data_IF_116482906104
#
_entry.id   IF_116482906104
#
_cell.length_a   1.000
_cell.length_b   1.000
_cell.length_c   1.000
_cell.angle_alpha   90.00
_cell.angle_beta   90.00
_cell.angle_gamma   90.00
#
_symmetry.space_group_name_H-M   'P 1'
#
loop_
_entity.id
_entity.type
_entity.pdbx_description
1 polymer ?
#
# COMPACT_ATOMS: atom_id res chain seq x y z
N UNK A 1 53.46 29.97 -8.28
CA UNK A 1 53.98 31.04 -9.59
C UNK A 1 53.52 32.06 -9.99
N UNK A 2 54.16 33.35 -9.98
CA UNK A 2 54.40 34.52 -11.13
C UNK A 2 55.11 35.74 -10.03
N UNK A 3 56.42 35.60 -10.66
CA UNK A 3 57.12 36.72 -10.14
C UNK A 3 57.11 38.22 -10.81
N UNK A 4 56.66 38.73 -9.83
CA UNK A 4 57.21 40.21 -10.84
C UNK A 4 58.02 40.91 -10.27
N UNK A 5 59.38 41.16 -10.31
CA UNK A 5 60.52 41.67 -10.41
C UNK A 5 60.15 43.39 -10.81
N UNK A 6 60.41 44.29 -9.65
CA UNK A 6 60.99 45.74 -10.04
C UNK A 6 61.73 45.79 -8.95
N UNK A 7 63.34 46.02 -9.88
CA UNK A 7 64.45 46.73 -9.37
C UNK A 7 64.56 47.80 -9.94
N UNK A 8 65.07 48.70 -8.24
CA UNK A 8 66.08 49.90 -8.17
C UNK A 8 66.01 50.42 -6.58
N UNK A 9 66.39 50.15 -5.76
CA UNK A 9 68.23 50.26 -5.73
C UNK A 9 68.58 50.66 -4.37
N UNK A 10 70.25 49.84 -3.49
CA UNK A 10 70.95 50.45 -2.50
C UNK A 10 70.97 49.12 -1.48
N UNK A 11 71.97 49.07 -0.89
CA UNK A 11 72.27 47.38 -0.50
C UNK A 11 73.01 47.94 1.34
N UNK A 12 72.08 46.82 1.94
CA UNK A 12 72.45 46.65 3.41
C UNK A 12 72.21 44.73 3.46
N UNK A 13 73.52 44.20 3.58
CA UNK A 13 73.88 43.00 4.05
C UNK A 13 73.64 42.38 5.30
N UNK A 14 72.64 41.77 5.98
CA UNK A 14 72.55 41.15 7.52
C UNK A 14 71.82 39.66 7.50
N UNK A 15 72.30 38.78 7.87
CA UNK A 15 71.95 37.29 7.92
C UNK A 15 70.97 36.89 8.84
N UNK A 16 69.70 36.53 8.58
CA UNK A 16 69.23 35.21 9.34
C UNK A 16 68.28 35.31 10.64
N UNK A 17 66.69 35.53 10.77
CA UNK A 17 66.17 34.46 11.84
C UNK A 17 64.43 34.97 11.23
N UNK A 18 64.06 33.56 10.74
CA UNK A 18 62.43 33.46 10.89
C UNK A 18 61.79 33.02 12.28
N UNK A 19 61.09 33.51 12.95
CA UNK A 19 60.65 33.21 14.05
C UNK A 19 59.23 32.90 13.62
N UNK A 20 59.31 32.17 14.52
CA UNK A 20 57.43 31.88 14.37
C UNK A 20 56.39 32.12 15.36
N UNK A 21 55.47 32.18 15.21
CA UNK A 21 54.39 32.47 16.20
C UNK A 21 54.02 33.94 16.51
N UNK A 22 52.46 34.70 16.63
CA UNK A 22 51.33 33.53 16.67
C UNK A 22 49.75 34.35 15.11
N UNK A 23 49.64 33.34 14.60
CA UNK A 23 48.12 33.85 13.85
C UNK A 23 46.97 32.82 14.40
N UNK A 24 46.28 33.52 15.24
CA UNK A 24 44.85 33.47 15.69
C UNK A 24 43.94 32.34 14.52
N UNK A 25 43.83 31.01 14.88
CA UNK A 25 43.64 30.33 13.99
C UNK A 25 42.22 30.21 13.77
N UNK A 26 41.06 31.03 13.18
CA UNK A 26 39.95 31.43 13.64
C UNK A 26 38.93 29.71 12.64
N UNK A 27 38.89 29.26 13.94
CA UNK A 27 38.03 27.94 13.57
C UNK A 27 36.63 28.44 12.32
N UNK A 28 37.20 28.31 11.45
CA UNK A 28 35.88 27.99 10.17
C UNK A 28 35.30 26.79 10.25
N UNK A 29 34.44 26.56 11.19
CA UNK A 29 33.71 26.03 11.08
C UNK A 29 33.37 25.45 9.89
N UNK A 30 33.21 24.09 9.05
CA UNK A 30 32.88 24.29 7.81
C UNK A 30 31.13 24.17 7.98
N UNK A 31 30.48 24.87 7.87
CA UNK A 31 28.81 24.98 7.56
C UNK A 31 28.63 23.53 6.80
N UNK A 32 27.87 22.19 7.31
CA UNK A 32 27.20 21.77 6.96
C UNK A 32 27.02 22.00 5.31
N UNK A 33 27.21 21.20 4.52
CA UNK A 33 26.75 21.51 3.41
C UNK A 33 25.18 21.05 2.90
N UNK A 34 24.12 22.34 3.00
CA UNK A 34 22.85 22.37 2.89
C UNK A 34 22.87 21.51 1.34
N UNK A 35 22.53 20.03 1.51
CA UNK A 35 21.86 19.40 0.10
C UNK A 35 20.84 19.70 -0.65
N UNK A 36 19.90 20.51 0.04
CA UNK A 36 19.10 20.87 -0.19
C UNK A 36 17.72 19.45 0.04
N UNK A 37 16.61 19.76 -0.46
CA UNK A 37 15.62 18.69 -0.25
C UNK A 37 15.86 17.23 -1.37
N UNK A 38 15.58 16.49 -0.69
CA UNK A 38 15.32 14.85 -0.66
C UNK A 38 14.29 13.51 -0.56
N UNK A 39 14.27 12.70 -0.81
CA UNK A 39 12.65 11.84 -1.06
C UNK A 39 13.97 10.85 0.09
N UNK A 40 13.07 10.68 1.09
CA UNK A 40 13.22 8.96 1.55
C UNK A 40 12.57 8.04 0.59
N UNK A 41 13.33 7.30 -0.09
CA UNK A 41 11.96 6.01 -1.09
C UNK A 41 12.56 4.74 -0.38
N UNK A 42 12.98 4.92 0.76
CA UNK A 42 12.91 3.66 1.60
C UNK A 42 11.13 4.02 1.98
N UNK A 43 10.41 5.03 2.72
CA UNK A 43 9.04 4.97 3.22
C UNK A 43 8.62 5.02 1.62
N UNK A 44 8.84 5.87 0.69
CA UNK A 44 7.89 6.51 -0.11
C UNK A 44 8.14 4.90 -1.29
N UNK A 45 7.04 4.08 -1.28
CA UNK A 45 6.69 2.68 -1.91
C UNK A 45 5.65 3.03 -3.04
N UNK A 46 5.51 1.96 -4.19
CA UNK A 46 4.25 1.93 -4.62
C UNK A 46 3.30 1.01 -3.76
N UNK A 47 1.99 1.46 -3.97
CA UNK A 47 0.84 1.36 -3.27
C UNK A 47 -0.15 0.10 -3.87
N UNK A 48 -0.29 -0.69 -3.21
CA UNK A 48 -1.28 -1.73 -3.77
C UNK A 48 -3.33 -1.48 -2.62
N UNK A 49 -4.12 -0.93 -2.77
CA UNK A 49 -5.23 -0.71 -2.82
C UNK A 49 -6.54 -0.79 -3.29
N UNK A 50 -7.02 -1.62 -2.11
CA UNK A 50 -8.56 -2.40 -2.30
C UNK A 50 -9.45 -1.02 -2.78
N UNK A 51 -10.45 -1.82 -4.07
CA UNK A 51 -11.25 -0.81 -4.40
C UNK A 51 -12.59 -0.53 -3.15
N UNK A 52 -13.16 0.96 -3.09
CA UNK A 52 -13.71 1.56 -2.04
C UNK A 52 -13.01 1.69 -0.68
N UNK A 53 -11.78 1.00 -0.36
CA UNK A 53 -10.83 1.35 0.62
C UNK A 53 -10.16 2.41 0.66
N UNK A 54 -9.92 3.40 1.58
CA UNK A 54 -8.95 4.51 1.01
C UNK A 54 -7.45 3.99 0.80
N UNK A 55 -6.97 4.67 -0.36
CA UNK A 55 -5.57 4.34 -0.69
C UNK A 55 -4.78 5.61 0.02
N UNK A 56 -3.46 5.11 0.85
CA UNK A 56 -2.64 6.12 1.49
C UNK A 56 -1.10 5.95 0.61
N UNK A 57 -0.69 7.01 0.15
CA UNK A 57 0.33 7.24 -0.90
C UNK A 57 1.58 8.29 0.28
N UNK A 58 1.99 7.68 0.74
CA UNK A 58 3.23 8.32 1.65
C UNK A 58 4.39 9.21 0.76
N UNK A 59 5.35 9.91 0.98
CA UNK A 59 6.33 10.71 0.20
C UNK A 59 6.59 11.09 1.22
N UNK A 60 8.17 10.93 1.99
CA UNK A 60 8.68 11.53 2.94
C UNK A 60 9.65 11.99 2.22
N UNK A 61 9.78 13.42 2.70
CA UNK A 61 10.99 14.49 2.32
C UNK A 61 12.09 15.31 3.31
N UNK A 62 13.32 14.81 3.30
CA UNK A 62 14.18 15.37 4.47
C UNK A 62 14.26 16.69 3.84
N UNK A 63 15.12 17.63 4.87
CA UNK A 63 15.42 19.14 4.53
C UNK A 63 14.97 19.93 3.34
N UNK A 64 13.66 20.23 4.00
CA UNK A 64 12.45 20.59 2.92
C UNK A 64 12.64 21.86 2.65
N UNK A 65 12.98 22.65 3.92
CA UNK A 65 13.14 23.94 4.15
C UNK A 65 11.92 25.01 4.04
N UNK A 66 11.77 25.46 3.03
CA UNK A 66 10.32 26.88 2.83
C UNK A 66 10.00 26.26 1.72
N UNK A 67 10.04 25.38 1.11
CA UNK A 67 9.87 24.78 -0.01
C UNK A 67 8.40 23.61 0.39
N UNK A 68 7.70 23.59 -0.89
CA UNK A 68 6.34 23.06 -1.01
C UNK A 68 6.57 21.64 -1.36
N UNK A 69 5.80 20.58 -1.07
CA UNK A 69 5.42 19.42 -1.72
C UNK A 69 4.18 19.66 -2.42
N UNK A 70 3.89 19.57 -3.47
CA UNK A 70 2.85 18.97 -4.18
C UNK A 70 2.52 17.64 -5.04
N UNK A 71 1.43 17.02 -5.26
CA UNK A 71 0.99 15.56 -5.82
C UNK A 71 0.49 15.77 -6.62
N UNK A 72 1.16 15.26 -7.89
CA UNK A 72 0.74 15.06 -9.29
C UNK A 72 0.75 14.02 -10.01
N UNK A 73 -0.82 13.82 -11.04
CA UNK A 73 -1.48 12.59 -11.22
C UNK A 73 -0.60 12.91 -12.73
N UNK A 74 0.14 11.59 -12.73
CA UNK A 74 1.08 11.93 -14.15
C UNK A 74 0.06 11.85 -15.50
N UNK A 75 -1.10 10.65 -15.23
CA UNK A 75 -1.94 9.99 -16.60
C UNK A 75 -2.45 11.44 -17.08
N UNK A 76 -2.78 12.41 -16.83
CA UNK A 76 -2.88 13.82 -17.49
C UNK A 76 -2.41 14.83 -17.05
N UNK A 77 -1.15 15.23 -16.38
CA UNK A 77 -0.29 16.24 -15.43
C UNK A 77 -1.33 16.56 -14.22
N UNK A 78 -2.11 16.17 -13.63
CA UNK A 78 -3.10 16.96 -13.05
C UNK A 78 -2.50 17.08 -11.74
N UNK A 79 -2.13 18.95 -11.29
CA UNK A 79 -2.00 19.02 -10.18
C UNK A 79 -3.28 19.03 -9.23
N UNK A 80 -2.88 17.47 -8.15
CA UNK A 80 -4.29 17.38 -7.42
C UNK A 80 -4.01 18.07 -6.08
N UNK A 81 -2.40 18.62 -5.24
CA UNK A 81 -2.16 19.74 -4.22
C UNK A 81 -1.03 19.91 -4.45
N UNK A 82 -1.44 21.17 -3.00
CA UNK A 82 -0.25 22.13 -2.90
C UNK A 82 -0.49 21.76 -1.42
N UNK A 83 0.54 21.46 -0.95
CA UNK A 83 1.07 21.42 0.27
C UNK A 83 -0.36 20.06 0.86
N UNK A 84 -1.33 20.79 1.76
CA UNK A 84 -2.62 20.23 2.15
C UNK A 84 -3.33 20.95 1.38
N UNK A 85 -3.59 21.48 0.78
CA UNK A 85 -5.03 22.51 -0.11
C UNK A 85 -4.54 21.70 -1.70
N UNK A 86 -6.28 21.22 -2.02
CA UNK A 86 -6.48 20.37 -2.88
C UNK A 86 -7.21 21.46 -3.75
N UNK A 87 -6.46 21.08 -5.00
CA UNK A 87 -6.33 21.85 -6.57
C UNK A 87 -7.47 21.23 -7.38
N UNK A 88 -7.74 19.96 -7.23
CA UNK A 88 -8.06 19.14 -7.81
C UNK A 88 -10.24 19.48 -7.36
N UNK A 89 -10.86 18.97 -8.64
CA UNK A 89 -12.15 19.63 -8.12
C UNK A 89 -12.93 17.85 -7.75
N UNK A 90 -12.05 16.83 -7.54
CA UNK A 90 -12.44 15.25 -7.53
C UNK A 90 -12.06 15.51 -5.91
N UNK A 91 -13.11 15.48 -5.03
CA UNK A 91 -13.03 15.61 -3.15
C UNK A 91 -12.27 14.46 -3.13
N UNK A 92 -12.12 13.61 -3.07
CA UNK A 92 -11.28 12.29 -3.14
C UNK A 92 -9.67 12.41 -3.28
N UNK A 93 -9.19 13.54 -3.43
CA UNK A 93 -8.44 13.41 -3.36
C UNK A 93 -7.54 14.15 -1.91
N UNK A 94 -7.16 14.16 -1.16
CA UNK A 94 -6.90 14.82 -0.06
C UNK A 94 -5.33 14.85 0.35
N UNK A 95 -4.98 15.60 0.62
CA UNK A 95 -3.44 15.74 1.15
C UNK A 95 -3.59 15.71 2.61
N UNK A 96 -2.31 15.51 3.36
CA UNK A 96 -2.08 15.48 4.97
C UNK A 96 -0.54 15.91 5.04
N UNK A 97 -0.63 16.39 6.17
CA UNK A 97 0.86 16.94 6.76
C UNK A 97 0.70 17.16 8.54
N UNK A 98 1.53 16.12 8.78
CA UNK A 98 1.59 16.73 10.37
C UNK A 98 2.60 17.42 10.44
N UNK A 99 2.52 18.11 11.61
CA UNK A 99 3.39 19.65 12.16
C UNK A 99 4.75 18.79 12.71
N UNK A 100 5.93 18.79 12.00
CA UNK A 100 6.83 18.46 13.01
C UNK A 100 7.50 17.03 12.16
N UNK A 101 6.34 16.20 11.48
CA UNK A 101 7.29 15.69 10.46
C UNK A 101 7.45 15.46 9.06
N UNK A 102 8.16 14.53 8.56
CA UNK A 102 8.45 15.35 6.92
C UNK A 102 7.58 14.32 6.23
N UNK A 103 6.30 13.65 6.39
CA UNK A 103 5.57 12.74 5.67
C UNK A 103 4.55 14.35 5.34
N UNK A 104 4.80 13.69 3.95
CA UNK A 104 3.63 14.10 2.48
C UNK A 104 2.81 13.26 2.47
N UNK A 105 1.17 12.81 2.94
CA UNK A 105 0.33 11.66 2.70
C UNK A 105 -0.37 12.24 1.62
N UNK A 106 -1.14 11.65 0.55
CA UNK A 106 -1.66 11.73 -0.69
C UNK A 106 -3.12 10.58 0.14
N UNK A 107 -4.41 10.75 0.54
CA UNK A 107 -5.19 10.01 0.31
C UNK A 107 -5.87 10.04 -0.52
N UNK A 108 -6.49 8.86 -1.48
CA UNK A 108 -7.71 8.62 -2.43
C UNK A 108 -8.53 8.08 -1.38
N UNK A 109 -9.28 8.70 -1.49
CA UNK A 109 -11.08 8.08 -0.76
C UNK A 109 -11.86 7.09 -1.78
N UNK A 110 -12.29 6.06 -1.11
CA UNK A 110 -12.98 5.12 -2.43
C UNK A 110 -12.07 5.08 -4.01
N UNK A 111 -11.33 4.30 -4.10
CA UNK A 111 -10.20 4.54 -5.22
C UNK A 111 -11.24 3.56 -5.55
N UNK A 112 -11.04 3.49 -7.04
CA UNK A 112 -11.69 2.82 -8.71
C UNK A 112 -10.40 2.18 -8.95
N UNK A 113 -10.61 1.21 -9.80
CA UNK A 113 -9.78 0.49 -10.66
C UNK A 113 -9.08 1.73 -11.66
N UNK A 114 -9.69 2.21 -11.85
CA UNK A 114 -9.64 4.04 -12.79
C UNK A 114 -8.19 4.65 -12.16
N UNK A 115 -8.48 4.73 -11.21
CA UNK A 115 -7.55 5.54 -9.85
C UNK A 115 -6.22 4.72 -10.07
N UNK A 116 -5.81 3.60 -10.40
CA UNK A 116 -4.68 2.87 -10.66
C UNK A 116 -3.39 3.73 -11.50
N UNK A 117 -2.23 3.89 -11.33
CA UNK A 117 -1.11 5.19 -12.08
C UNK A 117 -0.27 5.43 -11.18
N UNK A 118 0.30 5.94 -12.25
CA UNK A 118 1.83 6.54 -11.52
C UNK A 118 0.71 8.04 -10.77
N UNK A 119 1.50 8.58 -9.69
CA UNK A 119 1.32 9.47 -8.85
C UNK A 119 2.78 10.11 -8.48
N UNK A 120 3.15 11.70 -8.27
CA UNK A 120 4.22 12.16 -7.91
C UNK A 120 4.15 13.04 -6.90
N UNK A 121 4.88 12.84 -6.19
CA UNK A 121 5.23 14.09 -5.25
C UNK A 121 6.35 15.08 -5.50
N UNK A 122 6.13 16.09 -5.71
CA UNK A 122 6.91 16.68 -6.80
C UNK A 122 7.33 18.28 -5.35
N UNK A 123 8.57 18.24 -5.15
CA UNK A 123 9.08 19.59 -4.84
C UNK A 123 9.41 20.70 -5.47
N UNK A 124 9.07 21.78 -5.04
CA UNK A 124 9.12 23.65 -5.37
C UNK A 124 10.33 23.76 -5.52
N UNK A 125 11.73 23.07 -5.88
CA UNK A 125 12.96 23.83 -6.60
C UNK A 125 13.28 24.04 -7.35
N UNK A 126 14.23 24.37 -8.00
CA UNK A 126 14.72 25.16 -9.41
C UNK A 126 15.62 24.32 -9.56
N UNK A 127 15.71 23.67 -10.91
CA UNK A 127 14.45 23.17 -11.21
C UNK A 127 13.70 21.93 -10.46
N UNK A 128 12.09 21.89 -10.56
CA UNK A 128 11.50 21.30 -9.69
C UNK A 128 11.95 19.08 -9.50
N UNK A 129 11.95 19.17 -8.55
CA UNK A 129 12.37 17.41 -8.43
C UNK A 129 11.09 16.80 -7.71
N UNK A 130 11.30 15.40 -8.41
CA UNK A 130 9.91 14.60 -8.11
C UNK A 130 10.04 12.97 -7.85
N UNK A 131 9.45 12.46 -6.58
CA UNK A 131 9.64 11.11 -6.45
C UNK A 131 8.11 10.27 -6.86
N UNK A 132 8.13 9.36 -7.83
CA UNK A 132 7.17 8.79 -8.51
C UNK A 132 6.68 7.59 -7.67
N UNK A 133 5.42 6.95 -7.47
CA UNK A 133 4.96 5.88 -7.01
C UNK A 133 3.81 5.46 -8.31
N UNK A 134 3.88 4.37 -7.85
CA UNK A 134 2.40 3.20 -8.64
C UNK A 134 1.84 3.35 -7.30
N UNK A 135 0.14 3.57 -7.51
CA UNK A 135 -1.09 3.70 -7.06
C UNK A 135 -1.80 2.06 -8.11
N UNK A 136 -1.74 0.80 -7.59
CA UNK A 136 -2.25 -0.32 -8.20
C UNK A 136 -3.59 -0.65 -7.31
N UNK A 137 -5.14 -0.34 -7.89
CA UNK A 137 -6.05 -0.46 -7.24
C UNK A 137 -6.85 -1.77 -7.66
N UNK A 138 -6.76 -2.47 -6.81
CA UNK A 138 -7.47 -4.07 -6.92
C UNK A 138 -8.86 -4.21 -6.34
N UNK A 139 -9.55 -5.35 -6.78
CA UNK A 139 -10.63 -5.95 -6.28
C UNK A 139 -10.77 -7.23 -6.25
N UNK A 140 -10.58 -7.82 -5.02
CA UNK A 140 -10.11 -9.74 -4.93
C UNK A 140 -11.62 -10.37 -5.52
N UNK A 141 -11.39 -11.15 -5.78
CA UNK A 141 -12.51 -12.26 -6.55
C UNK A 141 -12.77 -13.28 -5.67
N UNK A 142 -14.06 -13.56 -5.17
CA UNK A 142 -14.23 -14.95 -4.09
C UNK A 142 -15.13 -15.89 -5.32
N UNK A 143 -15.05 -16.86 -5.26
CA UNK A 143 -15.18 -17.88 -5.63
C UNK A 143 -15.49 -18.91 -5.12
N UNK A 144 -16.95 -19.73 -5.19
CA UNK A 144 -16.93 -21.32 -4.94
C UNK A 144 -16.84 -22.29 -5.89
N UNK A 145 -16.01 -23.41 -5.71
CA UNK A 145 -16.04 -24.12 -6.96
C UNK A 145 -17.31 -25.31 -6.86
N UNK A 146 -17.63 -25.14 -7.56
CA UNK A 146 -19.38 -26.01 -8.02
C UNK A 146 -20.03 -25.04 -8.71
N UNK A 147 -20.40 -23.69 -7.93
CA UNK A 147 -21.50 -22.90 -8.70
C UNK A 147 -22.18 -22.90 -9.78
N UNK A 148 -23.39 -22.40 -9.90
CA UNK A 148 -24.36 -21.93 -8.84
C UNK A 148 -25.03 -23.11 -8.20
N UNK A 149 -25.09 -24.17 -8.46
CA UNK A 149 -25.87 -25.36 -8.03
C UNK A 149 -24.77 -26.37 -7.70
N UNK A 150 -24.88 -27.00 -7.22
CA UNK A 150 -23.75 -27.97 -6.01
C UNK A 150 -24.98 -29.48 -5.88
N UNK A 151 -24.62 -30.75 -6.21
CA UNK A 151 -25.98 -31.77 -5.38
C UNK A 151 -24.62 -32.63 -5.25
N UNK A 152 -25.20 -33.39 -3.65
CA UNK A 152 -24.78 -33.78 -2.79
C UNK A 152 -24.91 -35.00 -2.40
N UNK A 153 -24.67 -36.25 -2.71
CA UNK A 153 -25.74 -37.53 -1.64
C UNK A 153 -25.61 -37.44 -0.60
N UNK A 154 -26.76 -38.33 0.21
CA UNK A 154 -26.89 -38.07 1.29
C UNK A 154 -25.93 -38.79 1.84
N UNK A 155 -25.95 -38.84 3.09
CA UNK A 155 -24.88 -39.26 4.32
C UNK A 155 -23.36 -39.72 3.98
N UNK A 156 -23.46 -38.75 2.64
CA UNK A 156 -22.15 -38.52 2.27
C UNK A 156 -21.37 -37.38 2.97
N UNK A 157 -19.97 -36.96 2.66
CA UNK A 157 -19.34 -35.46 2.93
C UNK A 157 -19.25 -34.71 2.32
N UNK A 158 -19.92 -33.20 2.30
CA UNK A 158 -19.96 -32.25 1.75
C UNK A 158 -18.54 -31.34 1.83
N UNK A 159 -17.85 -30.94 0.83
CA UNK A 159 -16.85 -30.24 0.75
C UNK A 159 -17.35 -29.05 0.17
N UNK A 160 -17.32 -27.65 0.46
CA UNK A 160 -17.42 -26.53 -0.16
C UNK A 160 -16.20 -25.50 0.19
N UNK A 161 -15.26 -25.41 -1.04
CA UNK A 161 -14.28 -24.72 -1.50
C UNK A 161 -14.42 -23.58 -1.71
N UNK A 162 -14.20 -22.47 -1.13
CA UNK A 162 -14.20 -21.16 -1.49
C UNK A 162 -13.06 -20.30 -1.52
N UNK A 163 -12.47 -19.73 -2.56
CA UNK A 163 -11.22 -19.50 -2.82
C UNK A 163 -11.33 -18.02 -3.18
N UNK A 164 -10.39 -17.00 -2.55
CA UNK A 164 -10.18 -15.68 -2.91
C UNK A 164 -8.95 -15.26 -3.77
N UNK A 165 -8.73 -14.76 -4.73
CA UNK A 165 -7.79 -14.33 -5.53
C UNK A 165 -7.79 -12.74 -5.75
N UNK A 166 -6.78 -12.61 -6.28
CA UNK A 166 -5.91 -11.26 -6.48
C UNK A 166 -6.65 -10.06 -5.59
N UNK A 167 -6.23 -10.93 -3.88
CA UNK A 167 -6.39 -10.43 -2.57
C UNK A 167 -4.74 -9.44 -2.46
N UNK A 168 -4.38 -8.15 -1.97
CA UNK A 168 -3.23 -8.07 -1.49
C UNK A 168 -2.59 -8.88 -0.72
N UNK A 169 -3.38 -8.38 0.76
CA UNK A 169 -3.19 -9.40 1.50
C UNK A 169 -4.41 -10.31 1.63
N UNK A 170 -4.38 -11.72 2.46
CA UNK A 170 -4.77 -12.40 2.64
C UNK A 170 -6.52 -12.23 3.78
N UNK A 171 -7.52 -12.84 3.44
CA UNK A 171 -8.49 -12.27 4.41
C UNK A 171 -7.98 -12.37 5.82
N UNK A 172 -8.36 -11.23 6.72
CA UNK A 172 -8.18 -11.54 7.96
C UNK A 172 -8.90 -12.85 8.76
N UNK A 173 -10.66 -12.92 8.41
CA UNK A 173 -11.19 -14.00 8.75
C UNK A 173 -11.89 -13.79 6.93
N UNK A 174 -12.78 -15.47 6.99
CA UNK A 174 -13.95 -16.09 6.51
C UNK A 174 -14.54 -16.95 7.44
N UNK A 175 -15.88 -16.63 6.94
CA UNK A 175 -16.71 -17.00 7.58
C UNK A 175 -18.17 -17.60 6.77
N UNK A 176 -18.69 -18.96 7.33
CA UNK A 176 -19.66 -18.96 5.94
C UNK A 176 -20.93 -18.88 7.30
N UNK A 177 -22.15 -18.83 6.10
CA UNK A 177 -23.66 -19.19 6.14
C UNK A 177 -23.75 -19.58 5.76
N UNK A 178 -25.35 -20.48 6.29
CA UNK A 178 -26.15 -21.27 5.80
C UNK A 178 -27.89 -20.87 5.89
N UNK A 179 -28.37 -20.31 4.70
CA UNK A 179 -29.62 -19.73 4.77
C UNK A 179 -29.70 -18.26 5.53
N UNK A 180 -28.62 -17.14 5.03
CA UNK A 180 -28.40 -16.06 6.05
C UNK A 180 -27.93 -16.37 7.65
N UNK A 181 -27.95 -17.72 8.28
CA UNK A 181 -27.15 -17.52 9.36
C UNK A 181 -25.70 -18.27 9.65
N UNK A 182 -25.36 -18.14 10.63
CA UNK A 182 -23.86 -18.41 10.45
C UNK A 182 -23.91 -19.61 11.11
N UNK A 183 -22.90 -20.66 10.16
CA UNK A 183 -23.24 -21.28 10.78
C UNK A 183 -22.11 -21.85 12.23
N UNK A 184 -22.57 -22.59 12.87
CA UNK A 184 -22.20 -23.30 14.15
C UNK A 184 -21.22 -24.31 14.41
N UNK A 185 -19.48 -23.96 14.06
CA UNK A 185 -18.73 -25.29 14.00
C UNK A 185 -18.71 -26.20 14.98
N UNK A 186 -19.54 -25.82 15.93
CA UNK A 186 -19.36 -26.40 17.64
C UNK A 186 -20.99 -27.50 17.90
N UNK A 187 -21.56 -27.56 16.48
CA UNK A 187 -22.60 -27.92 16.56
C UNK A 187 -22.99 -29.09 17.31
N UNK A 188 -24.10 -29.60 18.40
CA UNK A 188 -24.33 -30.58 19.14
C UNK A 188 -24.20 -31.84 17.76
N UNK A 189 -24.49 -31.91 16.32
CA UNK A 189 -24.73 -32.79 15.36
C UNK A 189 -23.42 -33.20 15.05
N UNK A 190 -22.18 -32.73 15.14
CA UNK A 190 -21.03 -33.05 15.41
C UNK A 190 -20.45 -32.88 13.73
N UNK A 191 -19.29 -33.34 13.14
CA UNK A 191 -18.65 -33.43 12.05
C UNK A 191 -18.99 -32.06 10.90
N UNK A 192 -19.25 -31.11 11.48
CA UNK A 192 -18.83 -29.64 11.01
C UNK A 192 -17.66 -28.75 10.92
N UNK A 193 -16.89 -28.34 9.98
CA UNK A 193 -15.81 -27.92 10.56
C UNK A 193 -15.36 -27.25 9.08
N UNK A 194 -14.17 -26.24 9.47
CA UNK A 194 -13.83 -24.94 8.54
C UNK A 194 -12.27 -25.20 8.53
N UNK A 195 -11.89 -25.46 7.48
CA UNK A 195 -10.50 -24.98 7.36
C UNK A 195 -10.00 -23.90 6.15
N UNK A 196 -9.04 -22.72 6.82
CA UNK A 196 -8.66 -22.24 5.74
C UNK A 196 -7.02 -21.70 5.84
N UNK A 197 -6.97 -21.93 4.54
CA UNK A 197 -5.48 -21.73 4.49
C UNK A 197 -5.02 -20.64 3.20
N UNK A 198 -4.36 -20.03 4.46
CA UNK A 198 -3.99 -18.44 4.10
C UNK A 198 -2.90 -18.49 3.06
N UNK A 199 -2.79 -17.58 1.90
CA UNK A 199 -1.79 -17.44 1.11
C UNK A 199 -1.66 -16.32 0.17
N UNK A 200 -1.27 -16.14 -1.04
CA UNK A 200 -1.32 -15.41 -2.44
C UNK A 200 -2.74 -15.73 -2.81
N UNK A 201 -3.36 -16.85 -3.04
CA UNK A 201 -4.50 -17.45 -2.77
C UNK A 201 -4.95 -17.54 -2.16
N UNK A 202 -5.87 -17.42 -1.06
CA UNK A 202 -6.72 -18.49 0.27
C UNK A 202 -8.01 -18.95 -0.28
N UNK A 203 -7.81 -20.12 0.50
CA UNK A 203 -8.68 -21.25 -0.10
C UNK A 203 -9.04 -21.73 1.72
N UNK A 204 -10.65 -21.51 1.82
CA UNK A 204 -11.39 -22.08 2.68
C UNK A 204 -12.41 -23.12 2.04
N UNK A 205 -12.48 -24.39 3.67
CA UNK A 205 -12.87 -24.96 3.30
C UNK A 205 -13.95 -25.26 4.47
N UNK A 206 -15.08 -25.71 4.24
CA UNK A 206 -16.52 -25.97 4.73
C UNK A 206 -16.90 -27.68 4.69
N UNK A 207 -16.61 -28.39 5.41
CA UNK A 207 -16.99 -29.69 5.43
C UNK A 207 -18.30 -30.08 6.49
N UNK A 208 -19.09 -30.70 5.85
CA UNK A 208 -20.61 -31.42 6.52
C UNK A 208 -20.25 -32.38 6.40
N UNK A 209 -19.97 -33.57 7.17
CA UNK A 209 -20.30 -35.05 7.11
C UNK A 209 -21.80 -35.65 7.58
N UNK A 210 -22.00 -36.78 7.10
CA UNK A 210 -22.95 -37.27 6.79
C UNK A 210 -24.42 -36.08 6.42
N UNK A 211 -23.92 -35.68 5.35
CA UNK A 211 -25.55 -34.59 4.88
C UNK A 211 -26.74 -35.14 5.03
N UNK A 212 -27.30 -34.81 5.24
CA UNK A 212 -28.88 -35.02 5.49
C UNK A 212 -29.61 -33.61 4.30
N UNK A 213 -31.29 -34.43 4.15
CA UNK A 213 -31.86 -33.08 3.22
C UNK A 213 -31.75 -32.11 3.87
N UNK A 214 -32.04 -31.84 5.12
CA UNK A 214 -31.97 -30.27 6.22
C UNK A 214 -30.82 -29.94 5.86
N UNK A 215 -29.72 -30.19 4.88
CA UNK A 215 -27.97 -29.32 4.84
C UNK A 215 -28.78 -28.59 3.19
N UNK A 216 -29.55 -28.77 2.50
CA UNK A 216 -29.73 -28.35 1.60
C UNK A 216 -30.12 -26.59 1.70
N UNK A 217 -29.79 -25.58 0.95
CA UNK A 217 -29.75 -24.37 0.94
C UNK A 217 -29.16 -23.50 0.41
N UNK A 218 -29.07 -22.60 0.94
CA UNK A 218 -28.08 -21.32 0.01
C UNK A 218 -26.70 -21.31 1.54
N UNK A 219 -25.81 -21.72 0.52
CA UNK A 219 -24.62 -21.73 1.27
C UNK A 219 -23.33 -20.24 0.75
N UNK A 220 -23.07 -19.23 1.91
CA UNK A 220 -22.10 -18.14 1.67
C UNK A 220 -20.94 -18.08 1.94
N UNK A 221 -19.98 -17.88 1.28
CA UNK A 221 -18.64 -17.41 1.93
C UNK A 221 -18.62 -15.99 1.84
N UNK A 222 -18.30 -15.62 2.80
CA UNK A 222 -17.73 -14.25 3.33
C UNK A 222 -16.62 -13.87 3.83
N UNK A 223 -15.50 -13.44 2.95
CA UNK A 223 -14.08 -13.03 3.32
C UNK A 223 -14.46 -11.23 4.22
N UNK A 224 -13.03 -11.28 4.75
CA UNK A 224 -13.02 -9.82 5.11
C UNK A 224 -12.72 -8.66 4.21
N UNK A 225 -11.97 -9.20 2.97
CA UNK A 225 -11.70 -7.79 2.30
C UNK A 225 -12.19 -8.06 0.69
N UNK A 226 -12.35 -8.92 0.59
CA UNK A 226 -13.02 -9.55 -0.80
C UNK A 226 -14.88 -9.33 -0.74
N UNK A 227 -15.63 -9.63 -2.16
CA UNK A 227 -16.64 -9.95 -2.13
C UNK A 227 -17.30 -11.10 -1.87
N UNK A 228 -18.08 -11.55 -1.25
CA UNK A 228 -19.31 -12.47 -0.91
C UNK A 228 -19.65 -13.51 -2.06
N UNK A 229 -19.51 -14.69 -1.80
CA UNK A 229 -20.08 -15.46 -2.97
C UNK A 229 -20.86 -16.72 -2.36
N UNK A 230 -22.09 -16.98 -3.16
CA UNK A 230 -23.03 -17.65 -2.76
C UNK A 230 -23.03 -18.95 -3.60
N UNK A 231 -23.93 -20.09 -2.68
CA UNK A 231 -23.42 -21.70 -3.53
C UNK A 231 -24.58 -22.14 -3.29
N UNK A 232 -25.93 -22.84 -4.30
CA UNK A 232 -26.84 -23.87 -3.54
C UNK A 232 -26.98 -24.82 -3.64
N UNK A 233 -27.07 -25.73 -2.72
CA UNK A 233 -26.58 -27.05 -2.48
C UNK A 233 -27.85 -27.59 -2.40
N UNK A 234 -28.12 -28.95 -3.29
CA UNK A 234 -29.01 -29.86 -3.29
C UNK A 234 -28.52 -31.41 -2.27
N UNK A 235 -29.06 -31.98 -1.04
CA UNK A 235 -28.80 -32.98 -0.59
C UNK A 235 -29.90 -34.20 -1.45
N UNK A 236 -29.51 -35.04 -2.03
CA UNK A 236 -29.92 -36.26 -3.19
C UNK A 236 -30.15 -37.15 -2.02
N UNK A 237 -31.57 -37.71 -1.56
CA UNK A 237 -31.67 -39.56 -1.47
C UNK A 237 -31.49 -39.82 -2.45
N UNK A 238 -30.32 -41.07 -2.47
CA UNK A 238 -30.19 -42.24 -3.29
C UNK A 238 -30.75 -43.55 -3.39
N UNK A 239 -32.26 -42.59 -3.98
CA UNK A 239 -33.32 -43.21 -4.85
C UNK A 239 -33.93 -43.09 -6.16
N UNK A 240 -32.75 -43.38 -6.82
CA UNK A 240 -33.63 -43.22 -8.40
C UNK A 240 -32.61 -44.80 -9.00
N UNK A 241 -33.74 -45.83 -8.83
CA UNK A 241 -33.64 -46.83 -9.13
C UNK A 241 -34.43 -47.02 -10.48
N UNK A 242 -33.40 -46.67 -11.64
CA UNK A 242 -33.74 -47.18 -13.10
C UNK A 242 -34.59 -48.97 -12.83
#
# INVERSE_FOLDING_TARGET
MRCLILTLGLLVSGPTQCTADHRTQENRASEPLDRGPYFDVSVSRNVTALVGKTATLNCRVRNLGDKTVSWVRHRDIHLLTVGVETYTSDQRFVASHFPHTEDWTLQVKYPQRRDSGTYECQVSTTPPIGHSMLLSVVEPVTIIIGEPEMYINKDSTMNLTCVVRHSPEPPLVIYWTHDHEVINYDSPRGGVSVITEKGEVTTSYLLIQRAQPADSGQYTCHPSNANTKTVLVHVLNGMYTS
#
